data_IF_996347238573
#
_entry.id   IF_996347238573
#
_cell.length_a   1.000
_cell.length_b   1.000
_cell.length_c   1.000
_cell.angle_alpha   90.00
_cell.angle_beta   90.00
_cell.angle_gamma   90.00
#
_symmetry.space_group_name_H-M   'P 1'
#
loop_
_entity.id
_entity.type
_entity.pdbx_description
1 polymer ?
#
# COMPACT_ATOMS: atom_id res chain seq x y z
N UNK A 1 0.34 4.24 -8.80
CA UNK A 1 -0.11 4.38 -10.11
C UNK A 1 -1.45 5.20 -10.53
N UNK A 2 -1.98 5.39 -11.68
CA UNK A 2 -2.73 5.67 -11.90
C UNK A 2 -4.23 5.09 -12.17
N UNK A 3 -5.30 5.09 -11.78
CA UNK A 3 -6.47 4.71 -12.00
C UNK A 3 -7.10 4.57 -13.38
N UNK A 4 -7.71 3.65 -13.57
CA UNK A 4 -8.43 3.68 -14.92
C UNK A 4 -9.75 4.34 -14.60
N UNK A 5 -10.77 3.81 -15.91
CA UNK A 5 -12.18 4.79 -15.27
C UNK A 5 -12.61 4.03 -14.48
N UNK A 6 -12.76 2.66 -14.32
CA UNK A 6 -13.59 2.18 -13.46
C UNK A 6 -12.55 1.62 -12.18
N UNK A 7 -11.03 2.45 -11.62
CA UNK A 7 -10.43 2.15 -10.76
C UNK A 7 -8.79 1.39 -10.74
N UNK A 8 -8.07 1.29 -9.88
CA UNK A 8 -6.88 0.55 -10.16
C UNK A 8 -7.25 -1.56 -10.01
N UNK A 9 -6.95 -1.53 -11.46
CA UNK A 9 -7.83 -3.32 -11.70
C UNK A 9 -6.72 -4.25 -10.86
N UNK A 10 -7.33 -5.16 -10.06
CA UNK A 10 -6.70 -6.01 -9.66
C UNK A 10 -6.36 -7.34 -10.86
N UNK A 11 -5.35 -6.84 -10.42
CA UNK A 11 -4.56 -8.41 -11.91
C UNK A 11 -4.48 -9.73 -10.90
N UNK A 12 -5.28 -10.81 -11.37
CA UNK A 12 -4.81 -12.32 -11.46
C UNK A 12 -4.22 -13.26 -12.56
N UNK A 13 -3.40 -14.15 -11.66
CA UNK A 13 -2.74 -15.08 -13.09
C UNK A 13 -3.52 -16.43 -12.91
N UNK A 14 -3.84 -16.63 -13.41
CA UNK A 14 -4.65 -18.33 -13.83
C UNK A 14 -4.11 -18.75 -15.00
N UNK A 15 -3.07 -19.36 -14.00
CA UNK A 15 -2.37 -20.70 -15.44
C UNK A 15 -1.23 -19.50 -15.86
N UNK A 16 -1.27 -19.57 -17.10
CA UNK A 16 -0.58 -18.75 -18.02
C UNK A 16 -1.06 -17.05 -18.33
N UNK A 17 -2.42 -16.94 -17.83
CA UNK A 17 -3.21 -16.32 -18.72
C UNK A 17 -3.65 -14.72 -16.98
N UNK A 18 -2.80 -13.77 -17.32
CA UNK A 18 -3.84 -12.40 -16.83
C UNK A 18 -4.69 -12.04 -17.22
N UNK A 19 -5.46 -12.34 -15.87
CA UNK A 19 -7.05 -11.39 -15.48
C UNK A 19 -7.25 -10.32 -14.98
N UNK A 20 -7.98 -9.32 -15.07
CA UNK A 20 -8.72 -8.18 -14.20
C UNK A 20 -10.18 -9.23 -13.37
N UNK A 21 -9.26 -9.11 -12.18
CA UNK A 21 -10.29 -10.11 -11.21
C UNK A 21 -11.23 -8.87 -10.06
N UNK A 22 -11.44 -7.82 -10.74
CA UNK A 22 -12.08 -6.64 -9.89
C UNK A 22 -11.37 -5.08 -10.18
N UNK A 23 -11.32 -4.37 -9.30
CA UNK A 23 -11.10 -2.78 -9.02
C UNK A 23 -11.28 -2.91 -7.91
N UNK A 24 -10.41 -1.95 -7.27
CA UNK A 24 -10.22 -0.95 -6.41
C UNK A 24 -10.46 0.71 -6.58
N UNK A 25 -11.25 1.16 -5.73
CA UNK A 25 -11.96 2.70 -5.96
C UNK A 25 -10.57 3.49 -5.72
N UNK A 26 -10.69 4.75 -6.60
CA UNK A 26 -9.69 5.36 -5.80
C UNK A 26 -10.26 6.28 -4.98
N UNK A 27 -9.54 6.49 -3.65
CA UNK A 27 -9.55 6.73 -2.00
C UNK A 27 -9.16 8.22 -2.15
N UNK A 28 -9.19 9.77 -2.13
CA UNK A 28 -8.79 10.79 -1.81
C UNK A 28 -7.43 10.99 -2.20
N UNK A 29 -7.33 10.52 -3.55
CA UNK A 29 -6.54 11.03 -4.75
C UNK A 29 -4.80 10.24 -4.06
N UNK A 30 -5.09 9.19 -3.49
CA UNK A 30 -3.97 8.19 -2.85
C UNK A 30 -3.80 7.27 -4.21
N UNK A 31 -2.78 6.88 -4.60
CA UNK A 31 -2.04 6.06 -5.63
C UNK A 31 -1.34 4.98 -4.86
N UNK A 32 -1.99 3.79 -4.84
CA UNK A 32 -1.10 2.44 -4.88
C UNK A 32 -0.23 2.43 -5.39
N UNK A 33 0.93 1.99 -4.64
CA UNK A 33 2.56 1.71 -4.75
C UNK A 33 3.04 0.68 -4.29
N UNK A 34 2.66 -0.44 -3.65
CA UNK A 34 2.57 -1.47 -2.92
C UNK A 34 2.05 -2.62 -2.65
N UNK A 35 1.65 -3.72 -2.46
CA UNK A 35 0.92 -4.83 -1.78
C UNK A 35 1.45 -5.71 -1.55
N UNK A 36 0.84 -6.81 -0.58
CA UNK A 36 1.40 -7.66 0.17
C UNK A 36 -0.29 -8.56 0.81
N UNK A 37 0.09 -10.10 0.80
CA UNK A 37 -1.25 -10.89 1.32
C UNK A 37 -0.74 -11.40 2.81
N UNK A 38 -1.88 -10.86 3.63
CA UNK A 38 -1.89 -11.55 4.79
C UNK A 38 -2.31 -13.06 4.95
N UNK A 39 -1.62 -13.85 5.50
CA UNK A 39 -2.06 -14.96 5.62
C UNK A 39 -3.49 -15.92 5.38
N UNK A 40 -4.26 -14.70 5.71
CA UNK A 40 -6.22 -14.87 5.92
C UNK A 40 -6.06 -14.84 4.39
N UNK A 41 -5.63 -14.70 3.24
CA UNK A 41 -5.91 -13.47 2.19
C UNK A 41 -6.44 -12.46 2.21
N UNK A 42 -6.47 -11.49 2.93
CA UNK A 42 -6.95 -9.89 3.25
C UNK A 42 -5.60 -9.26 2.49
N UNK A 43 -5.74 -8.42 1.76
CA UNK A 43 -5.16 -7.48 0.88
C UNK A 43 -4.45 -6.20 1.67
N UNK A 44 -3.14 -5.93 1.85
CA UNK A 44 -2.86 -4.87 2.27
C UNK A 44 -1.91 -3.96 1.52
N UNK A 45 -2.45 -2.55 1.46
CA UNK A 45 -2.21 -1.89 0.67
C UNK A 45 -1.39 -0.53 1.17
N UNK A 46 0.12 -0.29 0.30
CA UNK A 46 0.87 0.82 0.64
C UNK A 46 0.11 1.99 -0.45
N UNK A 47 -0.16 3.03 -0.23
CA UNK A 47 -0.71 3.95 -0.76
C UNK A 47 -0.11 5.11 -0.21
N UNK A 48 0.29 6.11 -1.06
CA UNK A 48 0.77 7.30 -0.99
C UNK A 48 0.23 8.37 -1.99
N UNK A 49 0.11 10.08 -1.56
CA UNK A 49 0.42 11.08 -2.49
C UNK A 49 2.01 12.15 -2.40
N UNK A 50 1.21 13.46 -2.85
CA UNK A 50 2.35 14.38 -3.15
C UNK A 50 1.49 15.44 -3.04
N UNK A 51 0.84 16.01 -1.19
CA UNK A 51 0.43 17.02 -1.44
C UNK A 51 1.20 18.62 -1.73
N UNK A 52 0.61 19.18 -2.38
CA UNK A 52 1.47 20.41 -2.75
C UNK A 52 2.39 20.00 -3.70
N UNK A 53 2.84 19.15 -4.59
CA UNK A 53 4.13 18.99 -4.76
C UNK A 53 5.79 18.63 -3.80
N UNK A 54 5.62 18.78 -2.65
CA UNK A 54 6.04 19.03 -1.08
C UNK A 54 6.38 18.02 -0.56
N UNK A 55 5.03 17.20 -0.45
CA UNK A 55 5.09 16.79 1.05
C UNK A 55 4.90 14.80 0.63
N UNK A 56 5.32 13.64 0.96
CA UNK A 56 4.76 12.33 0.87
C UNK A 56 4.39 12.39 1.61
N UNK A 57 2.26 12.07 1.13
CA UNK A 57 1.86 11.59 2.47
C UNK A 57 1.28 10.09 2.25
N UNK A 58 1.58 9.13 3.22
CA UNK A 58 1.25 7.76 3.12
C UNK A 58 0.24 7.16 3.94
N UNK A 59 -0.19 5.97 3.45
CA UNK A 59 -1.48 5.35 4.11
C UNK A 59 -1.77 3.53 4.16
N UNK A 60 -1.61 3.22 4.88
CA UNK A 60 -2.05 1.38 4.66
C UNK A 60 -3.42 1.39 5.13
N UNK A 61 -3.92 0.61 3.87
CA UNK A 61 -5.53 0.28 3.31
C UNK A 61 -4.85 -1.34 3.65
N UNK A 62 -6.39 -2.12 4.33
CA UNK A 62 -6.85 -3.52 3.84
C UNK A 62 -7.64 -3.41 3.38
N UNK A 63 -8.02 -4.49 2.55
CA UNK A 63 -9.11 -4.95 1.66
C UNK A 63 -9.44 -6.58 1.88
N UNK A 64 -10.36 -6.77 1.76
CA UNK A 64 -10.98 -8.48 1.34
C UNK A 64 -11.41 -8.31 -0.16
N UNK A 65 -10.66 -9.17 -0.78
CA UNK A 65 -11.36 -9.34 -1.89
C UNK A 65 -12.61 -10.03 -2.46
N UNK A 66 -13.35 -10.59 -1.62
CA UNK A 66 -14.53 -10.70 -1.81
C UNK A 66 -14.94 -9.72 -1.28
N UNK A 67 -14.77 -8.03 -1.37
CA UNK A 67 -15.65 -6.76 -1.05
C UNK A 67 -16.17 -6.96 0.17
N UNK A 68 -16.36 -7.18 1.27
CA UNK A 68 -16.87 -7.72 2.44
C UNK A 68 -16.11 -6.04 3.16
N UNK A 69 -14.82 -5.85 2.88
CA UNK A 69 -14.23 -4.99 4.07
C UNK A 69 -13.25 -4.08 2.67
N UNK A 70 -13.02 -2.98 3.47
CA UNK A 70 -12.13 -1.88 2.60
C UNK A 70 -11.97 -0.84 3.40
N UNK A 71 -11.00 -0.88 4.18
CA UNK A 71 -10.56 -0.09 5.71
C UNK A 71 -9.19 0.50 5.51
N UNK A 72 -9.69 1.64 5.60
CA UNK A 72 -7.83 2.69 6.28
C UNK A 72 -7.75 2.13 7.25
N UNK A 73 -6.36 1.82 7.63
CA UNK A 73 -5.85 1.52 8.83
C UNK A 73 -4.90 2.09 9.26
N UNK A 74 -3.98 2.95 8.37
CA UNK A 74 -3.63 4.43 8.90
C UNK A 74 -3.65 5.37 8.12
N UNK A 75 -3.58 6.63 8.02
CA UNK A 75 -2.80 7.91 7.43
C UNK A 75 -2.07 8.70 7.81
N UNK A 76 -0.58 8.27 7.58
CA UNK A 76 0.44 9.27 8.35
C UNK A 76 0.20 11.17 8.13
N UNK A 77 1.26 11.67 8.71
CA UNK A 77 0.79 13.22 8.34
C UNK A 77 1.73 13.66 7.14
N UNK A 78 1.44 14.82 6.89
CA UNK A 78 2.26 15.07 5.60
C UNK A 78 3.99 14.96 5.64
N UNK A 79 4.53 14.44 5.36
CA UNK A 79 5.76 14.40 5.24
C UNK A 79 6.44 13.80 6.50
N UNK A 80 5.36 13.48 7.01
CA UNK A 80 5.92 12.11 8.16
C UNK A 80 7.37 11.18 7.84
N UNK A 81 6.87 11.06 6.64
CA UNK A 81 7.62 9.95 6.18
C UNK A 81 8.08 10.20 4.72
N UNK A 82 9.35 9.57 3.84
CA UNK A 82 9.48 10.16 2.35
C UNK A 82 8.95 9.00 1.38
N UNK A 83 8.97 8.67 0.11
CA UNK A 83 8.29 7.92 -0.17
C UNK A 83 8.30 6.90 -0.35
N UNK A 84 7.19 6.12 0.57
CA UNK A 84 6.97 5.02 0.80
C UNK A 84 6.74 4.30 -0.41
N UNK A 85 7.16 3.36 -0.99
CA UNK A 85 6.83 2.45 -2.05
C UNK A 85 6.72 0.85 -2.11
N UNK A 86 7.47 0.58 -1.00
CA UNK A 86 7.73 -0.92 -0.63
C UNK A 86 7.03 -1.81 0.48
N UNK A 87 6.53 -2.74 0.24
CA UNK A 87 5.61 -3.28 1.37
C UNK A 87 5.68 -4.79 1.72
N UNK A 88 5.84 -5.09 2.92
CA UNK A 88 5.92 -6.79 3.24
C UNK A 88 5.24 -6.99 4.47
N UNK A 89 4.28 -7.98 4.44
CA UNK A 89 4.00 -8.33 5.50
C UNK A 89 4.27 -9.73 6.23
N UNK A 90 4.85 -9.60 7.41
CA UNK A 90 5.11 -10.44 8.49
C UNK A 90 5.06 -10.86 9.92
N UNK A 91 5.28 -11.75 10.47
CA UNK A 91 5.01 -12.22 11.44
C UNK A 91 6.35 -11.86 12.93
N UNK A 92 5.80 -11.38 13.68
CA UNK A 92 6.79 -11.89 14.89
C UNK A 92 6.03 -11.98 16.45
N UNK A 93 6.73 -13.24 16.81
CA UNK A 93 5.81 -14.20 17.75
C UNK A 93 4.59 -13.80 17.51
N UNK A 94 4.05 -14.66 16.54
CA UNK A 94 2.06 -14.33 16.03
C UNK A 94 1.42 -12.72 16.21
N UNK A 95 2.40 -11.89 16.32
CA UNK A 95 1.79 -10.25 16.06
C UNK A 95 2.03 -10.14 14.30
N UNK A 96 0.92 -9.56 13.32
CA UNK A 96 1.42 -9.06 12.73
C UNK A 96 1.97 -7.77 12.09
N UNK A 97 3.32 -7.59 11.39
CA UNK A 97 4.19 -7.04 11.47
C UNK A 97 4.10 -6.25 9.70
N UNK A 98 4.06 -4.82 9.20
CA UNK A 98 4.12 -4.14 8.33
C UNK A 98 5.23 -3.62 8.26
N UNK A 99 6.03 -3.72 7.63
CA UNK A 99 7.65 -3.15 6.47
C UNK A 99 7.35 -2.69 5.98
N UNK A 100 7.41 -1.22 5.71
CA UNK A 100 7.55 -0.56 4.65
C UNK A 100 8.76 0.18 4.56
N UNK A 101 9.15 0.59 3.09
CA UNK A 101 10.28 0.96 2.40
C UNK A 101 10.59 2.37 1.82
N UNK A 102 11.14 3.28 1.60
CA UNK A 102 10.98 4.20 1.15
C UNK A 102 12.01 4.41 -0.38
N UNK A 103 11.46 5.14 -1.45
CA UNK A 103 12.94 4.82 -2.33
C UNK A 103 13.17 6.13 -2.24
N UNK A 104 14.61 6.16 -2.61
CA UNK A 104 15.50 6.99 -2.57
C UNK A 104 15.48 8.05 -3.45
N UNK A 105 14.76 7.77 -4.59
CA UNK A 105 14.16 8.56 -5.95
C UNK A 105 15.28 8.51 -6.87
N UNK A 106 16.40 8.20 -6.35
CA UNK A 106 17.65 8.27 -7.32
C UNK A 106 19.05 9.57 -6.87
N UNK A 107 18.36 10.41 -4.98
CA UNK A 107 18.83 11.20 -5.03
C UNK A 107 19.59 10.56 -3.42
N UNK A 108 20.87 10.40 -3.67
CA UNK A 108 21.81 10.02 -2.68
C UNK A 108 21.74 11.25 -1.37
N UNK A 109 20.63 12.07 -1.26
CA UNK A 109 20.86 12.86 -0.21
C UNK A 109 19.47 12.64 0.95
N UNK A 110 18.31 11.63 0.16
CA UNK A 110 17.08 11.10 0.72
C UNK A 110 17.43 10.12 1.26
N UNK A 111 17.33 9.58 2.67
CA UNK A 111 17.99 8.38 3.26
C UNK A 111 16.89 7.45 2.68
N UNK A 112 17.04 6.05 2.62
CA UNK A 112 16.46 4.76 2.60
C UNK A 112 15.28 4.92 3.99
N UNK A 113 14.30 5.00 4.26
CA UNK A 113 13.41 4.52 5.01
C UNK A 113 12.54 3.42 5.44
N UNK A 114 13.35 2.59 6.43
CA UNK A 114 12.24 1.21 6.83
C UNK A 114 11.20 1.80 8.05
N UNK A 115 10.28 1.79 7.71
CA UNK A 115 8.99 1.74 8.64
C UNK A 115 8.42 0.90 8.89
N UNK A 116 8.41 0.24 10.22
CA UNK A 116 7.59 -0.62 10.84
C UNK A 116 6.71 -0.51 11.31
N UNK A 117 5.30 -0.76 11.56
CA UNK A 117 4.19 -1.02 12.17
C UNK A 117 3.54 -2.17 13.14
N UNK A 118 3.39 -2.69 14.14
CA UNK A 118 2.99 -3.68 14.62
C UNK A 118 1.16 -3.65 14.37
N UNK A 119 0.21 -4.28 14.07
CA UNK A 119 -0.89 -4.26 13.95
C UNK A 119 -1.24 -4.99 15.19
N UNK A 120 -2.50 -4.58 15.67
CA UNK A 120 -2.77 -4.88 17.08
C UNK A 120 -4.31 -4.67 16.56
N UNK A 121 -5.12 -5.62 17.05
CA UNK A 121 -6.77 -5.70 17.40
C UNK A 121 -7.39 -4.51 17.80
#
# INVERSE_FOLDING_TARGET
EKPLAEGFPIYRLDGDRWTIDGYLPEQDVFSIVGADFAENGDLYLLERKLVVGLWWQNRIRRVRLDGSADEILWTGERGQFLNLEGIALWRDAGELRVTLVADDNGDLRDPTQFVEFRLTE
#
